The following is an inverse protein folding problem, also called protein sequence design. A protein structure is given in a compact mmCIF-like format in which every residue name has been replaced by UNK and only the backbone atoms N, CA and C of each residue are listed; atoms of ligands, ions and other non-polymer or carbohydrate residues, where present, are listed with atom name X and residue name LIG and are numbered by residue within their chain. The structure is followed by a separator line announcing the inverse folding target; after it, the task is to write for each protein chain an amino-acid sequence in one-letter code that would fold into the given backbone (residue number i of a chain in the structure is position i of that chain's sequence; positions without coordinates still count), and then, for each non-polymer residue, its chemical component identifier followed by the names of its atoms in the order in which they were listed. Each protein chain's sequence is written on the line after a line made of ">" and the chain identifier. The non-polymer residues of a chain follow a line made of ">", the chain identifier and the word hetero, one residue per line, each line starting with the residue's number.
data_IF_698106598682
#
_entry.id   IF_698106598682
#
_cell.length_a   1.000
_cell.length_b   1.000
_cell.length_c   1.000
_cell.angle_alpha   90.00
_cell.angle_beta   90.00
_cell.angle_gamma   90.00
#
_symmetry.space_group_name_H-M   'P 1'
#
loop_
_entity.id
_entity.type
_entity.pdbx_description
1 polymer ?
#
# COMPACT_ATOMS: atom_id res chain seq x y z
N UNK A 1 -4.50 -3.30 10.04
CA UNK A 1 -3.05 -4.51 10.04
C UNK A 1 -2.20 -4.12 11.32
N UNK A 2 -2.10 -5.42 12.08
CA UNK A 2 -0.72 -4.92 13.52
C UNK A 2 0.79 -4.76 12.99
N UNK A 3 1.28 -4.77 13.59
CA UNK A 3 2.66 -4.89 13.79
C UNK A 3 3.24 -5.65 13.69
N UNK A 4 2.96 -6.55 13.88
CA UNK A 4 3.67 -8.13 13.57
C UNK A 4 3.39 -8.64 12.66
N UNK A 5 2.34 -8.36 11.68
CA UNK A 5 2.31 -8.77 10.36
C UNK A 5 2.85 -7.93 9.20
N UNK A 6 2.99 -6.38 9.74
CA UNK A 6 4.23 -5.25 9.06
C UNK A 6 5.52 -6.18 8.89
N UNK A 7 5.80 -6.55 10.46
CA UNK A 7 6.85 -7.38 10.47
C UNK A 7 7.83 -8.50 9.59
N UNK A 8 6.96 -9.29 9.51
CA UNK A 8 6.63 -10.54 9.28
C UNK A 8 6.63 -9.96 7.79
N UNK A 9 5.78 -9.42 7.11
CA UNK A 9 5.71 -8.99 5.94
C UNK A 9 6.86 -8.55 5.30
N UNK A 10 7.50 -7.35 5.86
CA UNK A 10 9.38 -7.24 5.73
C UNK A 10 10.06 -8.10 6.06
N UNK A 11 10.33 -9.46 6.79
CA UNK A 11 11.13 -10.61 6.81
C UNK A 11 11.06 -11.11 5.41
N UNK A 12 9.40 -11.21 4.42
CA UNK A 12 8.81 -11.90 3.74
C UNK A 12 10.27 -11.37 2.03
N UNK A 13 9.85 -9.96 2.17
CA UNK A 13 10.30 -8.95 0.68
C UNK A 13 11.70 -8.87 1.20
N UNK A 14 12.67 -9.05 2.44
CA UNK A 14 13.67 -9.20 1.93
C UNK A 14 14.32 -10.82 2.09
N UNK A 15 13.70 -11.45 2.11
CA UNK A 15 13.98 -12.97 2.07
C UNK A 15 14.33 -13.28 0.57
N UNK A 16 12.92 -12.91 -0.23
CA UNK A 16 12.63 -12.87 -1.63
C UNK A 16 13.30 -12.20 -2.08
N UNK A 17 13.70 -10.99 -2.08
CA UNK A 17 15.15 -10.10 -2.30
C UNK A 17 16.61 -11.11 -2.70
N UNK A 18 16.74 -11.64 -1.52
CA UNK A 18 17.53 -12.30 -1.93
C UNK A 18 17.75 -13.71 -2.17
N UNK A 19 16.47 -14.45 -2.17
CA UNK A 19 16.74 -15.74 -3.57
C UNK A 19 16.55 -14.98 -4.23
N UNK A 20 15.77 -14.14 -5.26
CA UNK A 20 15.70 -13.73 -6.63
C UNK A 20 17.60 -13.53 -6.67
N UNK A 21 18.08 -12.61 -5.85
CA UNK A 21 19.62 -12.15 -5.86
C UNK A 21 20.31 -13.36 -6.54
N UNK A 22 19.67 -14.78 -5.74
CA UNK A 22 20.76 -15.69 -5.79
C UNK A 22 19.99 -16.59 -6.85
N UNK A 23 19.11 -16.44 -7.35
CA UNK A 23 18.52 -17.16 -8.93
C UNK A 23 18.91 -16.24 -9.76
N UNK A 24 19.72 -15.27 -9.64
CA UNK A 24 19.68 -14.26 -11.09
C UNK A 24 21.30 -13.31 -10.29
N UNK A 25 22.09 -14.33 -10.59
CA UNK A 25 23.56 -14.28 -10.35
C UNK A 25 24.16 -12.31 -11.15
N UNK A 26 23.70 -12.39 -12.49
CA UNK A 26 23.65 -11.74 -13.55
C UNK A 26 23.28 -10.55 -13.60
N UNK A 27 21.99 -10.19 -12.62
CA UNK A 27 21.14 -8.83 -13.00
C UNK A 27 22.18 -8.13 -12.58
N UNK A 28 21.69 -6.89 -13.18
CA UNK A 28 22.20 -5.17 -13.55
C UNK A 28 21.65 -4.61 -12.30
N UNK A 29 22.62 -3.69 -12.39
CA UNK A 29 22.10 -2.90 -11.06
C UNK A 29 20.68 -2.04 -11.33
N UNK A 30 20.07 -1.90 -12.34
CA UNK A 30 18.89 -1.26 -12.98
C UNK A 30 18.16 -2.71 -12.56
N UNK A 31 18.38 -3.93 -13.07
CA UNK A 31 17.17 -4.99 -12.94
C UNK A 31 17.28 -5.30 -11.17
N UNK A 32 18.09 -5.02 -10.25
CA UNK A 32 18.26 -5.18 -8.98
C UNK A 32 16.80 -4.35 -8.15
N UNK A 33 17.11 -3.18 -9.05
CA UNK A 33 16.23 -1.62 -8.66
C UNK A 33 15.33 -1.67 -9.09
N UNK A 34 14.55 -2.40 -10.17
CA UNK A 34 13.24 -2.44 -10.88
C UNK A 34 12.70 -3.39 -9.28
N UNK A 35 13.21 -4.82 -9.31
CA UNK A 35 13.19 -6.03 -8.35
C UNK A 35 12.60 -5.62 -7.24
N UNK A 36 13.76 -4.48 -6.45
CA UNK A 36 13.11 -3.95 -5.53
C UNK A 36 12.08 -3.18 -4.99
N UNK A 37 11.84 -2.28 -5.81
CA UNK A 37 11.22 -1.27 -6.00
C UNK A 37 9.75 -1.96 -6.44
N UNK A 38 9.75 -2.96 -6.93
CA UNK A 38 8.11 -3.82 -7.35
C UNK A 38 7.45 -4.55 -5.81
N UNK A 39 8.53 -5.06 -4.98
CA UNK A 39 8.26 -5.70 -4.21
C UNK A 39 7.98 -4.72 -2.59
N UNK A 40 8.29 -3.29 -3.17
CA UNK A 40 8.09 -1.94 -1.87
C UNK A 40 6.62 -1.73 -2.18
N UNK A 41 6.66 -1.56 -3.68
CA UNK A 41 5.15 -1.15 -4.27
C UNK A 41 4.01 -2.32 -3.89
N UNK A 42 4.12 -3.48 -3.71
CA UNK A 42 3.70 -4.21 -3.19
C UNK A 42 3.35 -4.21 -1.60
N UNK A 43 4.34 -4.03 -0.92
CA UNK A 43 3.66 -3.43 0.49
C UNK A 43 3.56 -2.29 0.77
N UNK A 44 3.19 -1.36 0.06
CA UNK A 44 2.66 0.22 0.07
C UNK A 44 0.96 -0.36 -0.32
N UNK A 45 0.87 -1.22 -0.96
CA UNK A 45 -0.43 -1.19 -1.72
C UNK A 45 -0.93 -1.94 -0.45
N UNK A 46 -0.39 -2.81 0.62
CA UNK A 46 -1.05 -3.22 1.50
C UNK A 46 -0.84 -2.81 2.57
N UNK A 47 -0.36 -1.70 2.95
CA UNK A 47 -0.04 -0.60 3.82
C UNK A 47 -1.29 0.57 3.81
N UNK A 48 -1.60 0.72 2.59
CA UNK A 48 -2.91 1.47 2.25
C UNK A 48 -3.86 0.51 2.42
N UNK A 49 -4.29 -0.47 2.10
CA UNK A 49 -5.46 -1.43 2.16
C UNK A 49 -5.52 -1.41 3.94
N UNK A 50 -4.74 -1.42 4.52
CA UNK A 50 -4.75 -1.68 5.77
C UNK A 50 -4.99 -0.66 6.68
N UNK A 51 -4.49 0.50 6.10
CA UNK A 51 -4.96 2.16 6.84
C UNK A 51 -6.15 2.40 6.36
N UNK A 52 -6.69 2.01 5.14
CA UNK A 52 -8.19 2.17 4.38
C UNK A 52 -9.17 1.08 5.74
N UNK A 53 -8.70 0.31 5.84
CA UNK A 53 -9.76 -0.83 6.74
C UNK A 53 -9.67 -0.05 8.19
N UNK A 54 -8.63 0.32 8.77
CA UNK A 54 -8.59 0.68 10.23
C UNK A 54 -9.23 2.03 9.95
N UNK A 55 -9.31 2.81 9.15
CA UNK A 55 -10.32 4.39 9.09
C UNK A 55 -11.60 4.23 9.19
N UNK A 56 -11.79 4.84 10.66
CA UNK A 56 -13.42 4.94 10.83
C UNK A 56 -14.24 5.23 9.90
N UNK A 57 -13.16 6.85 8.78
CA UNK A 57 -13.84 6.97 7.49
C UNK A 57 -14.91 5.98 6.36
N UNK A 58 -15.58 5.09 6.73
CA UNK A 58 -16.43 4.58 5.64
C UNK A 58 -17.84 5.07 5.85
N UNK A 59 -17.85 6.30 6.45
CA UNK A 59 -19.26 6.98 6.36
C UNK A 59 -19.14 8.05 4.99
N UNK A 60 -17.67 8.11 3.97
CA UNK A 60 -17.84 8.75 3.33
C UNK A 60 -18.38 8.16 2.11
N UNK A 61 -19.73 8.50 1.84
CA UNK A 61 -20.45 8.08 0.57
C UNK A 61 -22.21 7.27 0.65
N UNK A 62 -22.09 7.49 1.95
CA UNK A 62 -23.90 7.18 2.71
C UNK A 62 -24.40 8.35 3.20
N UNK A 63 -24.91 9.85 2.67
CA UNK A 63 -26.02 10.08 2.53
C UNK A 63 -25.68 11.42 3.54
N UNK A 64 -26.06 12.39 3.30
CA UNK A 64 -26.41 13.93 3.69
C UNK A 64 -26.30 14.55 2.66
N UNK A 65 -27.55 13.90 1.14
CA UNK A 65 -28.56 14.59 0.77
C UNK A 65 -28.89 15.79 1.02
N UNK A 66 -28.85 16.63 2.16
CA UNK A 66 -29.33 17.95 3.01
C UNK A 66 -28.48 18.39 3.38
N UNK A 67 -28.05 19.69 2.48
CA UNK A 67 -27.27 20.92 3.07
C UNK A 67 -26.81 21.48 1.90
N UNK A 68 -27.18 21.01 0.07
CA UNK A 68 -26.78 21.87 -0.76
C UNK A 68 -27.32 22.71 -1.68
N UNK A 69 -27.68 23.73 -1.07
CA UNK A 69 -27.79 25.48 -1.98
C UNK A 69 -29.22 25.25 -2.04
N UNK A 70 -29.51 26.31 -0.93
CA UNK A 70 -30.49 27.50 -0.65
C UNK A 70 -29.57 28.46 -1.21
N UNK A 71 -29.42 28.64 -2.27
CA UNK A 71 -28.85 30.07 -3.29
C UNK A 71 -30.01 31.07 -3.07
N UNK A 72 -30.08 31.77 -1.79
CA UNK A 72 -31.42 33.19 -1.51
C UNK A 72 -30.79 34.14 -2.02
N UNK A 73 -31.44 34.46 -3.30
CA UNK A 73 -31.28 35.70 -4.43
C UNK A 73 -31.76 36.64 -3.97
N UNK A 74 -31.19 37.72 -3.91
CA UNK A 74 -32.01 39.37 -3.49
C UNK A 74 -30.79 40.56 -4.22
#
# INVERSE_FOLDING_TARGET
>A
MDEQALRQMNREILTDIKEWRRANPRATYVQIEEEVHKRLMQLEARLIEGAVEESPSRAWGRGSGADAALCHQS
#
